data_IF_587928667305
#
_entry.id   IF_587928667305
#
_cell.length_a   1.000
_cell.length_b   1.000
_cell.length_c   1.000
_cell.angle_alpha   90.00
_cell.angle_beta   90.00
_cell.angle_gamma   90.00
#
_symmetry.space_group_name_H-M   'P 1'
#
loop_
_entity.id
_entity.type
_entity.pdbx_description
1 polymer ?
#
# COMPACT_ATOMS: atom_id res chain seq x y z
N UNK A 1 20.57 15.25 12.99
CA UNK A 1 19.24 15.59 12.61
C UNK A 1 18.60 14.25 13.06
N UNK A 2 17.53 14.54 13.48
CA UNK A 2 16.68 12.76 13.93
C UNK A 2 15.84 12.32 12.26
N UNK A 3 15.43 12.87 11.51
CA UNK A 3 14.78 13.18 9.84
C UNK A 3 15.82 13.00 9.17
N UNK A 4 15.64 11.49 8.41
CA UNK A 4 16.60 11.20 7.07
C UNK A 4 15.74 11.48 6.11
N UNK A 5 14.60 11.24 5.87
CA UNK A 5 13.84 11.46 4.63
C UNK A 5 11.69 11.50 4.99
N UNK A 6 11.53 12.35 4.24
CA UNK A 6 10.05 12.85 4.43
C UNK A 6 9.18 12.43 2.42
N UNK A 7 8.38 11.94 2.89
CA UNK A 7 7.90 11.66 1.33
C UNK A 7 6.12 11.45 1.70
N UNK A 8 5.24 12.05 0.81
CA UNK A 8 3.88 11.57 0.89
C UNK A 8 3.82 9.91 0.44
N UNK A 9 3.12 9.30 0.97
CA UNK A 9 2.76 7.77 0.52
C UNK A 9 2.32 7.59 -0.60
N UNK A 10 0.56 8.99 -0.93
CA UNK A 10 0.21 9.05 -1.98
C UNK A 10 0.75 10.01 -2.66
N UNK A 11 1.57 10.61 -4.06
CA UNK A 11 1.65 11.46 -4.83
C UNK A 11 -0.18 12.23 -5.20
N UNK A 12 -0.28 13.36 -4.80
CA UNK A 12 -1.29 13.82 -5.11
C UNK A 12 -1.65 13.89 -6.81
N UNK A 13 -1.80 13.15 -7.38
CA UNK A 13 -2.01 12.80 -8.89
C UNK A 13 -2.90 14.20 -9.45
N UNK A 14 -4.26 14.18 -8.78
CA UNK A 14 -4.59 15.21 -9.33
C UNK A 14 -5.05 16.47 -8.10
N UNK A 15 -5.23 17.47 -8.41
CA UNK A 15 -5.43 18.99 -7.84
C UNK A 15 -7.37 18.57 -7.49
N UNK A 16 -7.93 18.00 -8.48
CA UNK A 16 -9.64 18.07 -8.44
C UNK A 16 -9.98 17.48 -7.79
N UNK A 17 -8.93 16.19 -6.74
CA UNK A 17 -10.01 14.93 -5.82
C UNK A 17 -9.64 16.34 -4.71
N UNK A 18 -10.62 16.32 -3.82
CA UNK A 18 -10.92 17.16 -2.31
C UNK A 18 -10.33 15.90 -1.59
N UNK A 19 -9.32 15.31 -1.17
CA UNK A 19 -9.15 14.53 -0.43
C UNK A 19 -8.80 15.76 1.17
N UNK A 20 -9.60 15.02 2.20
CA UNK A 20 -9.24 15.88 3.32
C UNK A 20 -8.44 15.56 3.97
N UNK A 21 -7.79 14.06 3.86
CA UNK A 21 -6.60 13.34 4.80
C UNK A 21 -5.89 12.64 3.79
N UNK A 22 -4.52 12.89 4.21
CA UNK A 22 -3.33 12.46 3.61
C UNK A 22 -2.18 11.87 4.33
N UNK A 23 -1.53 11.24 3.69
CA UNK A 23 -0.32 10.11 4.71
C UNK A 23 0.87 10.65 4.05
N UNK A 24 1.51 10.82 5.37
CA UNK A 24 3.15 10.97 5.07
C UNK A 24 3.60 10.06 6.05
N UNK A 25 4.87 9.60 5.14
CA UNK A 25 5.88 8.45 5.82
C UNK A 25 7.10 9.25 5.87
N UNK A 26 7.69 9.11 6.92
CA UNK A 26 8.91 9.90 7.85
C UNK A 26 9.76 8.97 8.25
N UNK A 27 10.69 9.13 7.49
CA UNK A 27 12.20 8.13 7.44
C UNK A 27 12.80 8.82 8.26
N UNK A 28 12.85 8.25 9.75
CA UNK A 28 13.85 8.58 10.98
C UNK A 28 14.99 7.77 11.13
N UNK A 29 16.24 8.46 11.60
CA UNK A 29 17.66 7.56 11.81
C UNK A 29 17.71 6.57 13.11
N UNK A 30 16.94 6.90 14.26
CA UNK A 30 16.49 6.32 15.50
C UNK A 30 15.60 5.45 15.30
N UNK A 31 15.00 4.32 16.03
CA UNK A 31 14.21 3.37 16.31
C UNK A 31 13.26 4.12 18.12
N UNK A 32 13.95 5.01 18.77
CA UNK A 32 13.55 5.33 19.93
C UNK A 32 12.84 6.45 19.66
N UNK A 33 13.24 7.07 18.76
CA UNK A 33 12.53 8.23 18.03
C UNK A 33 11.30 8.37 17.73
N UNK A 34 11.53 7.15 16.43
CA UNK A 34 10.07 6.12 15.86
C UNK A 34 8.72 5.70 17.02
N UNK A 35 9.53 5.23 18.15
CA UNK A 35 8.85 4.91 18.99
C UNK A 35 7.86 6.31 20.13
N UNK A 36 8.58 7.14 20.16
CA UNK A 36 8.40 8.68 20.81
C UNK A 36 7.29 9.06 19.62
N UNK A 37 7.47 9.14 18.56
CA UNK A 37 6.32 9.74 18.06
C UNK A 37 5.07 8.92 17.61
N UNK A 38 4.91 7.53 17.97
CA UNK A 38 3.83 6.81 17.71
C UNK A 38 2.73 7.36 19.34
N UNK A 39 3.93 7.05 20.56
CA UNK A 39 3.14 7.27 21.73
C UNK A 39 2.73 8.49 21.92
N UNK A 40 3.41 9.60 21.26
CA UNK A 40 3.32 11.51 21.69
C UNK A 40 2.73 11.96 20.68
N UNK A 41 2.57 11.04 19.77
CA UNK A 41 1.40 11.79 18.59
C UNK A 41 2.28 12.91 17.75
N UNK A 42 2.38 13.01 16.17
CA UNK A 42 2.90 13.91 15.32
C UNK A 42 1.96 15.18 15.41
N UNK A 43 2.38 16.38 15.61
CA UNK A 43 1.67 17.64 15.81
C UNK A 43 2.01 18.24 14.40
N UNK A 44 1.24 19.01 13.22
CA UNK A 44 1.53 19.37 12.43
C UNK A 44 0.16 20.59 12.24
N UNK A 45 1.00 22.06 12.07
CA UNK A 45 0.23 23.00 11.77
C UNK A 45 -0.77 23.14 13.38
N UNK A 46 -0.48 22.23 14.22
CA UNK A 46 -1.29 22.53 15.69
C UNK A 46 -2.27 21.15 15.63
N UNK A 47 -2.39 20.56 14.49
CA UNK A 47 -3.39 19.31 14.51
C UNK A 47 -2.66 18.09 14.89
N UNK A 48 -2.87 17.63 15.82
CA UNK A 48 -2.56 15.93 16.47
C UNK A 48 -2.94 14.88 14.67
N UNK A 49 -1.55 14.74 14.53
CA UNK A 49 -1.54 13.15 13.69
C UNK A 49 -1.24 12.26 14.27
N UNK A 50 -2.09 11.07 13.91
CA UNK A 50 -1.64 9.58 14.79
C UNK A 50 -0.92 8.77 14.21
N UNK A 51 0.36 8.77 14.42
CA UNK A 51 1.34 7.93 13.69
C UNK A 51 1.35 6.79 14.06
N UNK A 52 1.93 5.75 13.18
CA UNK A 52 1.83 4.38 13.38
C UNK A 52 3.19 4.02 12.09
N UNK A 53 3.48 2.30 12.46
CA UNK A 53 4.69 1.95 11.69
C UNK A 53 4.17 1.90 10.01
N UNK A 54 5.01 2.21 9.33
CA UNK A 54 4.83 1.68 7.99
C UNK A 54 5.06 0.25 7.55
N UNK A 55 4.17 0.24 7.23
CA UNK A 55 4.03 -1.82 6.86
C UNK A 55 3.95 -1.53 5.03
N UNK A 56 4.76 -2.10 4.44
CA UNK A 56 5.28 -2.27 2.78
C UNK A 56 3.58 -2.84 2.95
N UNK A 57 2.46 -2.81 1.79
CA UNK A 57 1.37 -3.90 1.03
C UNK A 57 2.49 -4.76 0.74
N UNK A 58 1.61 -5.97 1.38
CA UNK A 58 2.15 -7.41 0.33
C UNK A 58 2.51 -7.24 -0.98
N UNK A 59 3.51 -7.71 -1.56
CA UNK A 59 3.26 -8.17 -2.87
C UNK A 59 2.39 -8.71 -3.67
N UNK A 60 1.51 -9.09 -3.99
CA UNK A 60 0.42 -9.91 -4.29
C UNK A 60 0.56 -9.88 -5.49
N UNK A 61 0.40 -11.00 -6.70
CA UNK A 61 0.58 -11.77 -7.88
C UNK A 61 -1.08 -11.52 -8.37
N UNK A 62 -1.32 -10.46 -8.88
CA UNK A 62 -2.68 -9.84 -10.03
C UNK A 62 -3.16 -11.47 -10.87
N UNK A 63 -1.76 -12.27 -11.11
CA UNK A 63 -2.18 -13.36 -12.15
C UNK A 63 -2.77 -14.19 -11.49
N UNK A 64 -1.83 -15.44 -10.33
CA UNK A 64 -2.11 -15.91 -9.83
C UNK A 64 -3.24 -16.19 -8.20
N UNK A 65 -3.32 -14.39 -7.51
CA UNK A 65 -3.43 -14.23 -6.31
C UNK A 65 -2.66 -15.14 -5.42
N UNK A 66 -1.16 -15.37 -5.84
CA UNK A 66 -0.22 -15.29 -4.57
C UNK A 66 0.84 -14.17 -4.37
N UNK A 67 1.35 -14.64 -3.08
CA UNK A 67 2.11 -13.46 -2.31
C UNK A 67 3.58 -14.12 -2.94
N UNK A 68 4.29 -12.83 -2.76
CA UNK A 68 5.60 -12.92 -2.36
C UNK A 68 6.24 -12.72 -3.78
N UNK A 69 5.47 -12.47 -5.53
CA UNK A 69 6.04 -11.98 -6.37
C UNK A 69 4.77 -11.34 -7.69
N UNK A 70 4.90 -10.49 -8.93
CA UNK A 70 4.34 -9.36 -9.34
C UNK A 70 3.99 -10.51 -10.34
N UNK A 71 2.75 -9.93 -11.16
CA UNK A 71 2.33 -10.94 -12.21
C UNK A 71 3.41 -11.04 -13.51
N UNK A 72 4.41 -10.09 -13.67
CA UNK A 72 5.57 -10.02 -14.66
C UNK A 72 6.53 -11.47 -14.42
N UNK A 73 6.49 -11.74 -13.21
CA UNK A 73 7.30 -12.45 -12.30
C UNK A 73 6.95 -14.04 -11.72
N UNK A 74 5.50 -13.96 -12.58
CA UNK A 74 4.65 -15.21 -11.92
C UNK A 74 5.07 -15.97 -13.00
N UNK A 75 5.34 -17.73 -12.70
CA UNK A 75 5.45 -19.17 -13.18
C UNK A 75 4.35 -19.21 -13.71
N UNK A 76 3.09 -18.93 -13.17
CA UNK A 76 1.40 -19.46 -13.78
C UNK A 76 1.15 -18.60 -15.19
N UNK A 77 2.02 -17.77 -15.70
CA UNK A 77 2.46 -16.86 -16.33
C UNK A 77 2.62 -17.54 -18.07
N UNK A 78 2.95 -18.69 -17.94
CA UNK A 78 3.39 -19.64 -19.06
C UNK A 78 2.09 -20.70 -19.36
N UNK A 79 1.82 -21.24 -20.62
CA UNK A 79 0.67 -21.48 -20.96
C UNK A 79 0.67 -23.20 -20.25
N UNK A 80 -1.05 -23.21 -20.08
CA UNK A 80 -1.95 -22.30 -20.04
C UNK A 80 -1.74 -21.53 -19.10
N UNK A 81 -2.48 -19.87 -19.56
CA UNK A 81 -2.55 -19.01 -18.34
C UNK A 81 -3.54 -19.46 -17.13
N UNK A 82 -3.13 -19.66 -15.83
CA UNK A 82 -3.99 -19.50 -15.01
C UNK A 82 -4.26 -18.48 -14.26
N UNK A 83 -4.94 -17.16 -15.12
CA UNK A 83 -5.58 -16.68 -14.59
C UNK A 83 -6.81 -16.25 -13.35
N UNK A 84 -6.40 -15.74 -12.01
CA UNK A 84 -7.00 -16.11 -11.51
C UNK A 84 -8.52 -14.56 -11.08
N UNK A 85 -9.25 -14.61 -10.57
CA UNK A 85 -10.41 -13.32 -11.18
C UNK A 85 -9.71 -12.71 -9.29
N UNK A 86 -9.34 -11.66 -9.57
CA UNK A 86 -8.92 -11.04 -7.65
C UNK A 86 -9.95 -10.55 -6.96
N UNK A 87 -11.73 -10.74 -7.52
CA UNK A 87 -12.67 -10.99 -6.48
C UNK A 87 -12.94 -12.24 -5.90
N UNK A 88 -13.06 -13.55 -6.39
CA UNK A 88 -13.66 -14.71 -6.45
C UNK A 88 -12.40 -16.15 -6.51
N UNK A 89 -11.05 -15.83 -6.95
CA UNK A 89 -10.18 -16.71 -7.19
C UNK A 89 -10.79 -17.65 -8.33
N UNK A 90 -11.89 -17.77 -9.05
CA UNK A 90 -12.34 -18.65 -9.97
C UNK A 90 -11.26 -18.15 -11.17
N UNK A 91 -11.12 -18.91 -11.85
CA UNK A 91 -10.44 -19.15 -13.19
C UNK A 91 -11.31 -18.74 -14.60
N UNK A 92 -10.95 -17.35 -14.05
CA UNK A 92 -11.16 -16.42 -15.10
C UNK A 92 -11.09 -15.04 -15.08
N UNK A 93 -11.30 -13.84 -15.98
CA UNK A 93 -10.53 -13.15 -15.81
C UNK A 93 -11.30 -12.17 -15.08
N UNK A 94 -11.07 -10.95 -13.82
CA UNK A 94 -11.51 -10.34 -13.23
C UNK A 94 -12.79 -9.87 -13.61
N UNK A 95 -12.63 -9.29 -15.19
CA UNK A 95 -13.73 -8.51 -15.63
C UNK A 95 -14.50 -9.32 -16.24
N UNK A 96 -14.81 -10.67 -16.03
CA UNK A 96 -15.74 -11.62 -16.44
C UNK A 96 -16.38 -12.29 -15.21
N UNK A 97 -15.64 -11.72 -14.20
CA UNK A 97 -16.68 -12.17 -12.73
C UNK A 97 -17.98 -11.89 -12.81
N UNK A 98 -19.31 -12.82 -12.56
CA UNK A 98 -20.20 -12.79 -12.70
C UNK A 98 -20.65 -13.06 -11.02
N UNK A 99 -19.77 -13.17 -9.84
CA UNK A 99 -20.12 -13.17 -9.48
C UNK A 99 -21.07 -12.05 -8.18
N UNK A 100 -21.97 -11.93 -7.71
CA UNK A 100 -22.39 -10.94 -6.92
C UNK A 100 -21.29 -10.10 -5.86
N UNK A 101 -21.59 -9.26 -5.68
CA UNK A 101 -20.62 -8.01 -4.73
C UNK A 101 -21.19 -8.56 -3.58
#
# INVERSE_FOLDING_TARGET
DAIKDLRWLHERKDASVKKNTSSLVIVLEDAAAAEGLIQRSLSVVGTSCPVSYFVPPPIHCYHCQGFGHMAKACSANKDPPSIKCAKCAGSHATRDCECPN
#
